data_IF_965709193361
#
_entry.id   IF_965709193361
#
_cell.length_a   1.000
_cell.length_b   1.000
_cell.length_c   1.000
_cell.angle_alpha   90.00
_cell.angle_beta   90.00
_cell.angle_gamma   90.00
#
_symmetry.space_group_name_H-M   'P 1'
#
loop_
_entity.id
_entity.type
_entity.pdbx_description
1 polymer ?
#
# COMPACT_ATOMS: atom_id res chain seq x y z
N UNK A 1 -12.84 -3.11 4.07
CA UNK A 1 -11.96 -1.84 3.64
C UNK A 1 -12.43 -0.64 3.86
N UNK A 2 -11.36 0.18 3.99
CA UNK A 2 -12.01 1.82 3.89
C UNK A 2 -11.34 2.32 3.14
N UNK A 3 -12.36 2.93 2.46
CA UNK A 3 -12.20 3.79 1.10
C UNK A 3 -11.86 5.60 1.46
N UNK A 4 -11.02 5.69 0.76
CA UNK A 4 -10.28 7.00 0.82
C UNK A 4 -11.85 8.20 0.70
N UNK A 5 -11.43 8.90 1.55
CA UNK A 5 -12.49 10.23 1.73
C UNK A 5 -11.82 10.69 0.18
N UNK A 6 -11.85 10.88 -0.79
CA UNK A 6 -11.65 11.79 -1.96
C UNK A 6 -12.32 11.74 -2.98
N UNK A 7 -13.21 10.97 -2.98
CA UNK A 7 -14.33 10.87 -3.85
C UNK A 7 -15.93 9.77 -3.26
N UNK A 8 -17.10 9.84 -3.98
CA UNK A 8 -17.86 8.86 -3.60
C UNK A 8 -17.44 7.29 -4.19
N UNK A 9 -18.57 6.35 -3.57
CA UNK A 9 -18.53 5.16 -4.19
C UNK A 9 -18.43 4.78 -5.52
N UNK A 10 -18.17 4.16 -5.98
CA UNK A 10 -18.06 3.69 -7.28
C UNK A 10 -18.48 2.37 -7.14
N UNK A 11 -19.21 1.41 -8.50
CA UNK A 11 -19.38 -0.04 -8.38
C UNK A 11 -18.72 -0.61 -7.89
N UNK A 12 -17.15 -0.76 -7.96
CA UNK A 12 -16.36 -1.93 -7.79
C UNK A 12 -16.22 -1.66 -6.18
N UNK A 13 -16.04 -0.64 -5.44
CA UNK A 13 -16.75 -0.42 -3.78
C UNK A 13 -17.78 -1.47 -3.51
N UNK A 14 -19.04 -0.93 -4.19
CA UNK A 14 -19.91 -1.48 -3.43
C UNK A 14 -20.17 -3.24 -3.65
N UNK A 15 -19.80 -3.80 -5.26
CA UNK A 15 -20.24 -5.21 -5.94
C UNK A 15 -19.29 -6.30 -5.15
N UNK A 16 -17.66 -5.41 -5.57
CA UNK A 16 -16.71 -5.93 -4.99
C UNK A 16 -16.63 -6.08 -3.34
N UNK A 17 -16.70 -5.18 -2.54
CA UNK A 17 -16.29 -5.30 -0.92
C UNK A 17 -17.61 -5.01 0.06
N UNK A 18 -18.36 -4.45 -0.22
CA UNK A 18 -19.37 -4.40 0.91
C UNK A 18 -20.14 -5.03 0.58
N UNK A 19 -21.04 -5.32 -0.57
CA UNK A 19 -22.14 -6.52 -0.45
C UNK A 19 -21.80 -7.87 -0.27
N UNK A 20 -20.56 -8.06 -1.12
CA UNK A 20 -20.56 -9.78 -0.18
C UNK A 20 -19.53 -9.64 0.93
N UNK A 21 -19.37 -8.75 1.54
CA UNK A 21 -19.28 -8.76 3.23
C UNK A 21 -20.46 -8.68 3.59
N UNK A 22 -20.91 -7.65 3.79
CA UNK A 22 -23.00 -7.93 4.17
C UNK A 22 -23.21 -8.94 4.34
N UNK A 23 -23.41 -9.53 2.69
CA UNK A 23 -23.48 -10.53 2.97
C UNK A 23 -22.99 -12.11 3.82
N UNK A 24 -21.72 -12.10 4.14
CA UNK A 24 -21.23 -12.52 4.86
C UNK A 24 -21.60 -12.67 6.65
N UNK A 25 -21.71 -10.74 6.70
CA UNK A 25 -22.46 -10.56 8.55
C UNK A 25 -23.26 -11.51 8.63
N UNK A 26 -24.40 -11.12 7.46
CA UNK A 26 -25.29 -11.16 7.94
C UNK A 26 -25.98 -12.83 8.04
N UNK A 27 -24.65 -13.66 7.21
CA UNK A 27 -25.08 -15.51 7.42
C UNK A 27 -24.49 -15.43 8.72
N UNK A 28 -23.31 -15.29 9.54
CA UNK A 28 -22.94 -15.28 10.98
C UNK A 28 -23.66 -14.62 11.61
N UNK A 29 -23.82 -13.71 11.53
CA UNK A 29 -25.79 -13.17 12.54
C UNK A 29 -26.69 -14.24 13.12
N UNK A 30 -26.89 -15.02 11.63
CA UNK A 30 -28.04 -15.84 11.78
C UNK A 30 -27.07 -17.13 12.07
N UNK A 31 -26.12 -17.47 12.40
CA UNK A 31 -25.36 -18.96 12.68
C UNK A 31 -25.03 -18.33 14.44
N UNK A 32 -24.76 -17.49 14.37
CA UNK A 32 -24.08 -17.30 15.97
C UNK A 32 -24.56 -16.23 16.72
N UNK A 33 -25.61 -15.77 15.73
CA UNK A 33 -26.48 -13.98 17.01
C UNK A 33 -25.71 -12.90 16.80
N UNK A 34 -26.38 -12.06 16.35
CA UNK A 34 -26.17 -10.56 16.31
C UNK A 34 -24.92 -9.64 17.21
N UNK A 35 -25.28 -9.99 18.62
CA UNK A 35 -24.87 -9.75 19.46
C UNK A 35 -22.72 -10.17 19.25
N UNK A 36 -22.76 -11.38 18.53
CA UNK A 36 -21.23 -12.15 18.56
C UNK A 36 -20.42 -11.16 16.92
N UNK A 37 -21.39 -10.87 16.24
CA UNK A 37 -20.56 -10.15 14.99
C UNK A 37 -20.92 -8.56 14.82
N UNK A 38 -19.40 -8.04 14.80
CA UNK A 38 -19.39 -6.83 14.36
C UNK A 38 -19.30 -6.68 13.12
N UNK A 39 -19.68 -5.90 11.95
CA UNK A 39 -19.37 -5.59 10.84
C UNK A 39 -19.01 -4.07 10.35
N UNK A 40 -17.65 -3.59 10.54
CA UNK A 40 -17.07 -2.19 10.94
C UNK A 40 -16.22 -2.08 9.33
N UNK A 41 -16.67 -0.90 9.59
CA UNK A 41 -16.03 -0.52 7.91
C UNK A 41 -15.99 1.04 8.16
N UNK A 42 -15.06 1.96 7.20
CA UNK A 42 -15.09 3.99 8.08
C UNK A 42 -14.59 4.35 6.28
N UNK A 43 -14.16 5.53 6.44
CA UNK A 43 -13.66 6.43 5.56
C UNK A 43 -12.11 6.75 5.94
N UNK A 44 -11.27 6.62 5.44
CA UNK A 44 -9.30 6.41 5.32
C UNK A 44 -9.78 8.14 4.92
N UNK A 45 -9.36 8.70 5.89
CA UNK A 45 -9.23 10.56 5.94
C UNK A 45 -8.03 10.92 5.84
N UNK A 46 -6.98 10.26 5.20
CA UNK A 46 -5.78 10.78 5.18
C UNK A 46 -4.88 10.14 4.12
N UNK A 47 -3.76 10.99 3.75
CA UNK A 47 -3.34 10.31 2.49
C UNK A 47 -3.62 11.88 0.95
N UNK A 48 -2.29 11.12 0.22
CA UNK A 48 -1.78 11.76 -1.25
C UNK A 48 -3.07 11.83 -1.82
N UNK A 49 -3.98 11.19 -2.18
CA UNK A 49 -5.16 10.96 -3.42
C UNK A 49 -6.01 12.35 -2.48
N UNK A 50 -6.08 11.91 -1.07
CA UNK A 50 -7.02 13.34 -0.61
C UNK A 50 -6.70 14.37 -0.94
N UNK A 51 -5.10 15.04 -0.58
CA UNK A 51 -4.46 16.25 -1.19
C UNK A 51 -4.86 16.71 -2.22
N UNK A 52 -4.09 15.55 -3.35
CA UNK A 52 -4.35 16.15 -4.53
C UNK A 52 -6.04 15.98 -4.97
N UNK A 53 -6.81 15.02 -5.05
CA UNK A 53 -8.39 15.19 -5.14
C UNK A 53 -8.84 16.86 -4.44
N UNK A 54 -8.79 17.42 -3.46
CA UNK A 54 -8.99 18.62 -2.76
C UNK A 54 -8.35 19.64 -3.37
N UNK A 55 -7.10 19.67 -3.96
CA UNK A 55 -6.05 20.69 -4.69
C UNK A 55 -6.90 20.83 -5.83
N UNK A 56 -7.46 19.95 -6.82
CA UNK A 56 -8.01 20.21 -8.14
C UNK A 56 -9.30 20.67 -8.38
N UNK A 57 -9.90 20.21 -7.41
CA UNK A 57 -11.34 20.88 -7.08
C UNK A 57 -11.49 22.29 -6.65
N UNK A 58 -10.14 22.29 -6.08
CA UNK A 58 -10.39 24.09 -5.60
C UNK A 58 -9.58 24.83 -6.26
N UNK A 59 -8.73 24.25 -7.62
CA UNK A 59 -8.03 25.15 -8.40
C UNK A 59 -9.52 25.32 -9.36
N UNK A 60 -9.82 24.23 -9.56
CA UNK A 60 -11.18 24.35 -10.60
C UNK A 60 -12.50 25.25 -10.24
N UNK A 61 -12.41 25.58 -8.55
CA UNK A 61 -13.34 26.16 -8.78
C UNK A 61 -14.76 25.47 -8.50
N UNK A 62 -14.61 24.02 -8.41
CA UNK A 62 -15.61 22.73 -7.99
C UNK A 62 -16.03 22.89 -6.66
N UNK A 63 -14.54 23.02 -5.90
CA UNK A 63 -15.22 23.52 -4.80
C UNK A 63 -14.38 24.42 -3.28
N UNK A 64 -15.66 24.97 -2.34
CA UNK A 64 -14.95 26.23 -1.66
C UNK A 64 -14.90 25.30 -0.24
N UNK A 65 -14.06 25.60 0.92
CA UNK A 65 -13.77 24.87 2.48
C UNK A 65 -12.45 24.38 2.31
N UNK A 66 -12.44 24.08 3.44
CA UNK A 66 -11.10 23.39 3.90
C UNK A 66 -11.01 22.06 3.61
N UNK A 67 -9.90 21.01 3.56
CA UNK A 67 -10.13 19.80 3.07
C UNK A 67 -10.72 18.99 4.36
N UNK A 68 -10.57 19.40 5.33
CA UNK A 68 -11.55 18.53 6.22
C UNK A 68 -13.05 18.46 5.75
N UNK A 69 -14.02 19.95 5.63
CA UNK A 69 -14.25 19.65 4.52
C UNK A 69 -15.16 19.02 3.50
N UNK A 70 -14.34 19.38 3.14
CA UNK A 70 -14.05 18.19 1.86
C UNK A 70 -14.11 16.65 1.87
N UNK A 71 -13.14 16.16 2.96
CA UNK A 71 -13.45 14.66 3.35
C UNK A 71 -14.72 14.26 4.00
N UNK A 72 -15.34 15.63 5.07
CA UNK A 72 -16.51 15.19 5.53
C UNK A 72 -17.78 14.98 4.33
N UNK A 73 -17.67 15.45 3.60
CA UNK A 73 -18.38 16.24 2.35
C UNK A 73 -18.77 14.08 1.67
N UNK A 74 -17.63 13.97 1.52
CA UNK A 74 -17.05 12.73 0.86
C UNK A 74 -17.61 11.50 1.93
N UNK A 75 -17.53 11.70 2.87
CA UNK A 75 -17.72 10.52 4.28
C UNK A 75 -18.95 10.65 3.80
N UNK A 76 -19.99 11.70 4.31
CA UNK A 76 -21.26 11.36 4.31
C UNK A 76 -21.89 11.15 3.39
N UNK A 77 -21.08 11.22 2.04
CA UNK A 77 -21.49 10.40 0.57
C UNK A 77 -21.90 8.90 0.35
N UNK A 78 -20.58 8.69 0.84
CA UNK A 78 -20.10 7.33 0.70
C UNK A 78 -21.31 6.23 1.94
N UNK A 79 -21.41 7.34 3.20
CA UNK A 79 -22.29 6.45 4.26
C UNK A 79 -24.10 6.27 3.23
N UNK A 80 -24.08 7.68 2.92
CA UNK A 80 -25.57 7.47 2.13
C UNK A 80 -25.57 6.62 1.31
N UNK A 81 -24.47 6.01 0.30
CA UNK A 81 -24.64 5.27 -0.34
C UNK A 81 -24.80 3.89 -0.08
N UNK A 82 -23.51 3.96 1.27
CA UNK A 82 -24.01 2.45 1.68
C UNK A 82 -25.62 2.07 2.26
N UNK A 83 -25.97 2.86 2.59
CA UNK A 83 -27.36 3.06 3.56
C UNK A 83 -28.47 2.98 2.60
N UNK A 84 -27.78 3.46 1.19
CA UNK A 84 -28.82 3.32 -0.15
C UNK A 84 -29.00 1.58 -0.31
N UNK A 85 -28.28 0.79 -0.33
CA UNK A 85 -27.85 -0.49 -0.58
C UNK A 85 -28.16 -1.15 0.63
N UNK A 86 -28.80 -0.86 1.65
CA UNK A 86 -28.84 -1.05 3.26
C UNK A 86 -27.82 -2.65 3.59
N UNK A 87 -26.47 -1.71 3.46
CA UNK A 87 -25.51 -2.29 3.81
C UNK A 87 -25.64 -2.28 5.74
N UNK A 88 -25.05 -3.77 6.11
CA UNK A 88 -25.90 -3.35 7.54
C UNK A 88 -24.55 -3.16 8.51
N UNK A 89 -23.53 -2.35 8.08
CA UNK A 89 -22.69 -1.54 9.39
C UNK A 89 -23.24 -1.83 10.66
N UNK A 90 -22.07 -2.35 11.45
CA UNK A 90 -22.23 -2.23 12.63
C UNK A 90 -21.33 -0.33 13.25
N UNK A 91 -20.77 -0.38 12.40
CA UNK A 91 -19.99 1.11 12.52
C UNK A 91 -19.37 2.03 11.34
N UNK A 92 -19.67 2.84 10.95
CA UNK A 92 -18.88 3.11 9.58
C UNK A 92 -18.89 4.70 10.35
N UNK A 93 -17.26 5.18 10.70
CA UNK A 93 -16.55 6.14 10.85
C UNK A 93 -15.63 6.65 9.81
N UNK A 94 -15.01 7.86 10.20
CA UNK A 94 -14.28 8.44 9.42
C UNK A 94 -12.68 8.90 10.41
N UNK A 95 -11.07 7.79 9.60
CA UNK A 95 -10.19 8.14 10.45
C UNK A 95 -9.53 9.52 11.34
N UNK A 96 -9.87 10.29 10.35
CA UNK A 96 -10.21 11.90 10.86
C UNK A 96 -11.10 12.51 11.13
N UNK A 97 -12.58 12.19 11.53
CA UNK A 97 -13.57 12.65 11.34
C UNK A 97 -14.30 12.51 13.05
N UNK A 98 -14.57 13.53 14.00
CA UNK A 98 -15.34 13.35 14.73
C UNK A 98 -14.98 12.35 15.87
N UNK A 99 -15.13 12.00 16.78
CA UNK A 99 -14.69 11.02 17.91
C UNK A 99 -13.90 9.95 17.53
N UNK A 100 -14.10 9.26 16.47
CA UNK A 100 -13.25 7.94 16.10
C UNK A 100 -12.44 8.93 15.81
N UNK A 101 -12.00 9.99 15.11
CA UNK A 101 -10.70 10.59 15.03
C UNK A 101 -10.05 11.26 15.72
N UNK A 102 -10.35 11.69 16.82
CA UNK A 102 -9.68 11.63 18.33
C UNK A 102 -9.46 10.51 18.91
N UNK A 103 -10.29 9.14 18.61
CA UNK A 103 -9.67 8.16 19.07
C UNK A 103 -8.61 7.68 18.41
N UNK A 104 -8.40 7.48 17.05
CA UNK A 104 -7.93 7.60 16.61
C UNK A 104 -6.64 8.24 16.27
N UNK A 105 -6.29 9.56 16.31
CA UNK A 105 -5.32 9.92 16.50
C UNK A 105 -4.34 9.50 17.97
N UNK A 106 -5.32 9.44 18.71
CA UNK A 106 -4.63 8.88 20.47
C UNK A 106 -4.05 8.05 20.37
N UNK A 107 -4.51 6.88 19.81
CA UNK A 107 -4.23 5.14 19.80
C UNK A 107 -3.29 5.19 18.73
N UNK A 108 -3.16 6.15 17.66
CA UNK A 108 -1.92 5.80 16.38
C UNK A 108 -0.56 6.66 17.39
N UNK A 109 -0.59 7.99 17.66
CA UNK A 109 0.18 8.42 18.74
C UNK A 109 0.79 7.55 19.95
N UNK A 110 -0.13 6.53 20.45
CA UNK A 110 0.74 5.68 21.70
C UNK A 110 1.05 4.81 21.00
N UNK A 111 0.51 4.65 19.80
CA UNK A 111 1.52 2.84 19.28
C UNK A 111 2.54 3.57 18.76
N UNK A 112 3.08 4.41 17.91
CA UNK A 112 4.12 5.42 17.38
C UNK A 112 5.08 5.18 18.27
N UNK A 113 4.49 6.09 19.88
CA UNK A 113 5.52 6.32 20.53
C UNK A 113 6.15 5.14 21.42
N UNK A 114 5.01 4.17 21.76
CA UNK A 114 6.05 2.83 22.03
C UNK A 114 6.61 2.24 21.45
N UNK A 115 6.57 2.05 19.82
CA UNK A 115 7.65 1.70 18.78
C UNK A 115 8.85 2.40 18.67
N UNK A 116 8.46 3.57 19.19
CA UNK A 116 10.43 4.64 19.31
C UNK A 116 10.62 4.16 20.46
N UNK A 117 9.81 4.53 21.86
CA UNK A 117 10.81 3.87 23.19
C UNK A 117 11.23 2.17 22.73
N UNK A 118 10.35 1.28 22.63
CA UNK A 118 10.95 0.00 22.49
C UNK A 118 12.25 -0.31 21.46
N UNK A 119 12.56 0.96 20.26
CA UNK A 119 13.89 1.01 19.65
C UNK A 119 13.41 0.23 18.32
N UNK A 120 12.33 0.37 18.02
CA UNK A 120 11.69 -0.68 16.71
C UNK A 120 11.55 0.59 15.73
N UNK A 121 11.75 2.13 16.10
CA UNK A 121 11.97 3.00 14.72
C UNK A 121 13.32 3.64 14.83
N UNK A 122 14.26 3.62 13.40
CA UNK A 122 15.02 4.21 12.96
C UNK A 122 15.01 5.46 12.07
N UNK A 123 16.31 6.43 11.93
CA UNK A 123 16.15 7.33 11.40
C UNK A 123 16.65 6.96 10.58
N UNK A 124 16.40 7.24 9.17
CA UNK A 124 17.27 6.97 7.95
C UNK A 124 16.87 8.45 7.38
N UNK A 125 18.05 8.67 6.13
CA UNK A 125 18.03 9.78 5.25
C UNK A 125 17.80 8.86 4.14
N UNK A 126 16.97 9.35 3.08
CA UNK A 126 16.62 9.19 1.97
C UNK A 126 16.39 10.46 0.92
N UNK A 127 16.51 9.75 -0.50
CA UNK A 127 16.82 10.99 -1.67
C UNK A 127 14.68 11.17 -1.50
N UNK A 128 14.37 12.22 -1.93
CA UNK A 128 13.27 12.68 -2.04
C UNK A 128 13.11 13.54 -2.82
N UNK A 129 12.00 13.67 -4.13
CA UNK A 129 11.73 14.98 -5.25
C UNK A 129 11.46 15.86 -4.37
N UNK A 130 12.18 16.96 -4.67
CA UNK A 130 12.39 17.90 -4.31
C UNK A 130 11.56 18.98 -5.61
N UNK A 131 10.75 20.02 -5.20
CA UNK A 131 10.29 21.19 -5.96
C UNK A 131 10.81 22.19 -5.59
N UNK A 132 12.09 23.45 -6.43
CA UNK A 132 12.60 24.18 -6.36
C UNK A 132 12.00 25.45 -6.42
N UNK A 133 10.73 25.61 -6.87
CA UNK A 133 9.90 26.85 -7.89
C UNK A 133 8.76 26.88 -6.59
N UNK A 134 8.17 25.72 -6.46
CA UNK A 134 7.54 25.40 -5.28
C UNK A 134 8.07 25.58 -3.82
N UNK A 135 9.27 25.14 -3.89
CA UNK A 135 9.85 25.07 -2.41
C UNK A 135 9.50 23.71 -1.27
N UNK A 136 8.65 22.77 -2.06
CA UNK A 136 8.58 22.07 -1.37
C UNK A 136 8.64 20.59 -1.73
N UNK A 137 8.90 19.62 -0.33
CA UNK A 137 8.99 18.36 -1.09
C UNK A 137 7.57 17.63 -1.85
N UNK A 138 7.87 16.78 -2.77
CA UNK A 138 6.96 16.34 -3.63
C UNK A 138 6.18 14.86 -2.59
N UNK A 139 5.24 14.29 -2.46
CA UNK A 139 4.62 12.94 -2.50
C UNK A 139 4.86 12.51 -4.04
N UNK A 140 4.51 11.01 -3.83
CA UNK A 140 4.61 10.00 -5.51
C UNK A 140 3.67 11.03 -5.67
N UNK A 141 2.63 10.75 -5.77
CA UNK A 141 1.48 11.41 -7.30
C UNK A 141 1.72 12.63 -7.13
N UNK A 142 2.38 13.84 -6.49
CA UNK A 142 2.85 15.17 -7.26
C UNK A 142 3.92 15.13 -8.16
N UNK A 143 4.90 13.66 -8.44
CA UNK A 143 5.30 13.73 -9.49
C UNK A 143 5.06 12.52 -10.24
N UNK A 144 5.43 12.76 -11.76
CA UNK A 144 5.20 12.13 -12.75
C UNK A 144 5.82 11.96 -13.86
N UNK A 145 6.26 10.77 -14.87
CA UNK A 145 7.29 10.67 -15.75
C UNK A 145 6.92 9.48 -16.53
N UNK A 146 7.74 8.80 -16.95
CA UNK A 146 7.98 7.37 -18.00
C UNK A 146 8.60 6.68 -16.82
N UNK A 147 7.93 5.27 -16.85
CA UNK A 147 8.42 3.83 -16.29
C UNK A 147 9.50 3.47 -16.39
N UNK A 148 10.75 3.29 -15.72
CA UNK A 148 11.93 2.57 -16.45
C UNK A 148 11.82 1.21 -16.65
N UNK A 149 10.91 0.34 -16.56
CA UNK A 149 10.87 -0.88 -16.76
C UNK A 149 10.92 -1.26 -18.09
N UNK A 150 11.65 -1.54 -18.65
CA UNK A 150 11.90 -1.87 -20.52
C UNK A 150 10.38 -2.97 -21.15
N UNK A 151 10.32 -1.82 -22.57
CA UNK A 151 8.59 -2.44 -22.59
C UNK A 151 7.65 -1.84 -21.93
N UNK A 152 7.70 -1.38 -21.02
CA UNK A 152 6.52 -0.60 -20.29
C UNK A 152 5.58 0.41 -21.57
N UNK A 153 4.47 -0.03 -21.27
CA UNK A 153 3.53 0.79 -22.24
C UNK A 153 2.60 2.08 -21.31
N UNK A 154 2.92 2.33 -20.27
CA UNK A 154 2.24 3.22 -18.75
C UNK A 154 2.68 4.51 -19.89
N UNK A 155 1.71 5.03 -19.57
CA UNK A 155 1.39 6.68 -20.00
C UNK A 155 1.39 7.36 -19.07
N UNK A 156 1.19 6.74 -18.00
CA UNK A 156 1.56 7.86 -16.17
C UNK A 156 2.24 6.64 -15.12
N UNK A 157 3.22 7.47 -15.15
CA UNK A 157 4.20 6.67 -14.08
C UNK A 157 4.00 7.75 -12.71
N UNK A 158 4.24 7.32 -11.85
CA UNK A 158 4.54 8.08 -10.63
C UNK A 158 5.73 7.81 -9.99
N UNK A 159 6.18 8.69 -8.85
CA UNK A 159 7.35 8.46 -8.35
C UNK A 159 7.67 7.07 -7.93
N UNK A 160 7.22 5.88 -7.44
CA UNK A 160 7.38 4.44 -7.05
C UNK A 160 6.53 3.57 -7.69
N UNK A 161 5.66 4.11 -8.55
CA UNK A 161 4.68 3.08 -9.48
C UNK A 161 4.13 3.68 -10.84
N UNK A 162 3.49 2.86 -11.73
CA UNK A 162 3.26 3.35 -12.53
C UNK A 162 1.52 2.52 -12.82
N UNK A 163 0.80 3.35 -13.62
CA UNK A 163 -0.85 2.50 -13.89
C UNK A 163 -0.66 1.27 -14.32
N UNK A 164 0.41 0.46 -14.82
CA UNK A 164 0.16 -0.52 -15.25
C UNK A 164 1.17 -2.08 -13.80
N UNK A 165 1.33 -1.32 -13.16
CA UNK A 165 1.69 -1.99 -11.41
C UNK A 165 3.02 -1.81 -11.05
N UNK A 166 3.86 -1.67 -12.03
CA UNK A 166 5.47 -1.73 -11.97
C UNK A 166 6.03 -0.91 -10.63
N UNK A 167 6.50 -1.61 -9.72
CA UNK A 167 7.22 -0.49 -9.07
C UNK A 167 8.44 -0.32 -8.95
N UNK A 168 8.96 0.97 -8.33
CA UNK A 168 10.63 1.24 -9.32
C UNK A 168 10.92 2.10 -7.81
N UNK A 169 12.24 2.41 -8.34
CA UNK A 169 12.68 3.52 -6.60
C UNK A 169 12.77 4.88 -7.55
N UNK A 170 11.99 6.02 -6.84
CA UNK A 170 11.86 7.55 -7.10
C UNK A 170 12.84 7.52 -7.73
N UNK A 171 14.20 7.29 -7.90
CA UNK A 171 15.49 7.72 -8.51
C UNK A 171 15.39 6.91 -9.59
N UNK A 172 14.79 6.12 -10.16
CA UNK A 172 14.61 5.17 -11.51
C UNK A 172 13.38 6.14 -12.36
N UNK A 173 12.60 6.77 -11.59
CA UNK A 173 11.97 7.42 -12.72
C UNK A 173 12.39 8.42 -13.42
N UNK A 174 12.15 8.21 -15.32
CA UNK A 174 12.38 8.67 -16.33
C UNK A 174 11.72 9.68 -16.31
N UNK A 175 12.59 10.69 -16.75
CA UNK A 175 11.69 12.62 -16.87
C UNK A 175 11.31 12.67 -15.49
N UNK A 176 11.15 12.96 -14.26
CA UNK A 176 10.23 13.30 -13.87
C UNK A 176 10.04 14.93 -13.47
N UNK A 177 8.84 14.88 -13.69
CA UNK A 177 7.77 16.53 -13.35
C UNK A 177 7.27 16.23 -12.57
N UNK A 178 7.35 17.70 -11.79
CA UNK A 178 6.58 18.35 -10.78
C UNK A 178 4.81 18.76 -11.50
N UNK A 179 3.85 17.77 -10.76
CA UNK A 179 2.41 18.38 -11.14
C UNK A 179 2.21 19.47 -10.70
N UNK A 180 2.86 20.28 -9.47
CA UNK A 180 2.77 21.47 -8.92
C UNK A 180 3.10 22.75 -9.76
N UNK A 181 4.36 22.67 -10.48
CA UNK A 181 4.99 23.80 -11.19
C UNK A 181 5.27 23.66 -12.68
N UNK A 182 5.43 22.09 -12.83
CA UNK A 182 5.73 21.48 -14.10
C UNK A 182 7.23 21.27 -14.71
N UNK A 183 8.20 21.55 -13.68
CA UNK A 183 9.40 21.60 -13.41
C UNK A 183 10.18 20.18 -13.07
N UNK A 184 11.22 20.46 -13.77
CA UNK A 184 12.14 18.89 -13.88
C UNK A 184 12.47 19.21 -11.84
N UNK A 185 12.02 18.18 -11.48
CA UNK A 185 12.37 18.30 -9.40
C UNK A 185 13.84 18.05 -9.13
N UNK A 186 14.76 18.17 -8.35
CA UNK A 186 16.03 17.88 -8.00
C UNK A 186 15.33 16.48 -6.76
N UNK A 187 16.44 15.79 -6.46
CA UNK A 187 16.50 14.52 -5.44
C UNK A 187 17.30 15.49 -4.23
N UNK A 188 16.54 15.56 -3.17
CA UNK A 188 17.44 16.15 -2.15
C UNK A 188 16.73 15.03 -0.91
N UNK A 189 17.93 15.18 0.19
CA UNK A 189 18.37 13.51 1.47
C UNK A 189 17.17 14.85 2.22
N UNK A 190 16.48 13.36 2.98
CA UNK A 190 15.02 13.85 3.99
C UNK A 190 15.78 12.75 4.87
N UNK A 191 15.54 13.42 6.38
CA UNK A 191 15.72 12.28 7.47
C UNK A 191 13.71 11.56 7.82
N UNK A 192 13.84 10.54 7.27
CA UNK A 192 12.40 9.62 7.95
C UNK A 192 12.40 9.17 8.75
N UNK A 193 11.63 8.62 9.51
CA UNK A 193 11.68 7.40 10.29
C UNK A 193 10.99 5.90 9.75
N UNK A 194 11.74 4.67 9.94
CA UNK A 194 10.97 3.47 9.54
C UNK A 194 11.02 2.81 10.61
N UNK A 195 10.00 1.80 10.24
CA UNK A 195 9.78 0.72 11.70
C UNK A 195 11.05 -0.31 10.91
N UNK A 196 11.30 -1.03 11.94
CA UNK A 196 12.85 -2.12 12.02
C UNK A 196 12.03 -3.73 11.53
N UNK A 197 11.54 -3.80 10.58
CA UNK A 197 10.73 -4.60 10.04
C UNK A 197 11.37 -5.91 10.35
N UNK A 198 12.99 -5.94 9.77
CA UNK A 198 12.97 -7.30 9.64
C UNK A 198 13.78 -7.47 10.99
N UNK A 199 13.41 -7.24 12.11
CA UNK A 199 13.92 -7.48 13.64
C UNK A 199 13.05 -8.25 13.69
N UNK A 200 11.62 -8.20 13.08
CA UNK A 200 10.32 -8.92 13.54
C UNK A 200 10.41 -10.66 12.53
N UNK A 201 11.06 -10.73 11.49
CA UNK A 201 11.12 -11.87 11.27
C UNK A 201 11.18 -13.12 11.39
N UNK A 202 11.23 -13.48 12.63
CA UNK A 202 11.44 -14.63 12.77
C UNK A 202 9.61 -14.96 13.84
N UNK A 203 10.00 -13.70 14.83
CA UNK A 203 8.47 -13.61 15.08
C UNK A 203 7.61 -13.92 13.82
N UNK A 204 7.62 -13.23 12.88
CA UNK A 204 6.60 -13.24 12.16
C UNK A 204 6.50 -14.64 10.98
N UNK A 205 7.69 -15.58 11.15
CA UNK A 205 7.90 -16.68 10.77
C UNK A 205 7.19 -17.86 11.81
N UNK A 206 7.23 -17.75 12.74
CA UNK A 206 6.12 -18.31 14.03
C UNK A 206 4.89 -18.10 13.70
N UNK A 207 4.41 -16.73 13.79
CA UNK A 207 2.96 -16.47 13.83
C UNK A 207 2.58 -16.96 12.47
N UNK A 208 2.99 -17.29 11.55
CA UNK A 208 2.93 -17.68 10.06
C UNK A 208 2.57 -19.30 10.23
N UNK A 209 3.74 -20.09 10.81
CA UNK A 209 3.52 -21.53 10.84
C UNK A 209 2.31 -21.77 12.02
N UNK A 210 2.09 -20.69 13.13
CA UNK A 210 1.11 -21.07 13.67
C UNK A 210 -0.47 -20.71 13.19
N UNK A 211 -0.25 -20.03 12.23
CA UNK A 211 -2.18 -19.67 11.19
C UNK A 211 -1.89 -20.59 10.56
N UNK A 212 -1.02 -21.89 9.86
CA UNK A 212 -1.00 -22.61 9.17
C UNK A 212 -1.78 -24.21 9.63
N UNK A 213 -1.61 -23.80 11.58
CA UNK A 213 -2.40 -25.27 11.80
C UNK A 213 -3.66 -24.11 12.15
N UNK A 214 -4.28 -23.54 12.35
CA UNK A 214 -5.43 -22.96 12.31
C UNK A 214 -6.86 -23.02 11.10
N UNK A 215 -7.36 -24.03 11.22
CA UNK A 215 -8.72 -24.27 10.49
C UNK A 215 -9.26 -23.04 10.33
N UNK A 216 -9.04 -22.55 10.90
CA UNK A 216 -10.34 -20.96 10.23
C UNK A 216 -9.38 -19.63 9.30
N UNK A 217 -8.38 -20.14 8.88
CA UNK A 217 -7.37 -20.00 8.85
C UNK A 217 -7.63 -19.79 7.02
N UNK A 218 -7.56 -19.49 5.75
CA UNK A 218 -7.24 -19.96 4.63
C UNK A 218 -6.33 -20.23 4.23
N UNK A 219 -5.44 -21.28 4.05
CA UNK A 219 -4.49 -21.28 3.61
C UNK A 219 -3.12 -20.70 2.66
N UNK A 220 -3.88 -19.82 1.85
CA UNK A 220 -3.28 -18.97 1.07
C UNK A 220 -2.44 -17.55 1.55
N UNK A 221 -3.55 -17.35 3.45
CA UNK A 221 -2.78 -16.50 3.96
C UNK A 221 -1.33 -16.60 4.58
N UNK A 222 -0.96 -17.60 5.15
CA UNK A 222 0.40 -18.13 5.96
C UNK A 222 1.29 -18.35 4.82
N UNK A 223 0.84 -19.37 3.41
CA UNK A 223 1.80 -18.92 2.32
C UNK A 223 2.21 -17.60 2.38
N UNK A 224 1.30 -16.87 1.66
CA UNK A 224 2.10 -15.19 1.00
C UNK A 224 2.89 -14.65 1.96
N UNK A 225 2.63 -14.95 3.78
CA UNK A 225 3.10 -14.02 4.72
C UNK A 225 4.93 -14.91 4.57
N UNK A 226 4.59 -16.65 4.39
CA UNK A 226 6.04 -17.14 4.54
C UNK A 226 6.80 -16.69 3.03
N UNK A 227 6.16 -16.34 1.81
CA UNK A 227 6.33 -16.12 0.84
C UNK A 227 7.57 -14.46 0.95
N UNK A 228 6.81 -13.51 1.37
CA UNK A 228 7.54 -12.21 1.37
C UNK A 228 8.55 -12.00 2.69
N UNK A 229 8.65 -13.25 3.49
CA UNK A 229 9.37 -14.00 4.38
C UNK A 229 10.32 -14.69 4.24
N UNK A 230 11.04 -15.35 2.78
CA UNK A 230 11.51 -16.29 2.23
C UNK A 230 12.44 -15.28 1.78
N UNK A 231 13.85 -16.17 1.18
CA UNK A 231 14.81 -15.49 0.77
C UNK A 231 14.50 -15.08 -1.06
N UNK A 232 14.79 -14.21 -1.66
CA UNK A 232 14.18 -13.56 -2.91
C UNK A 232 14.92 -14.30 -3.76
N UNK A 233 13.90 -14.86 -4.83
CA UNK A 233 13.86 -16.03 -5.74
C UNK A 233 13.73 -15.45 -7.30
N UNK A 234 15.06 -15.83 -7.68
CA UNK A 234 14.72 -15.62 -9.68
C UNK A 234 14.13 -16.34 -10.64
N UNK A 235 13.20 -16.86 -11.20
CA UNK A 235 13.00 -17.73 -12.13
C UNK A 235 13.72 -17.42 -13.42
N UNK A 236 15.15 -18.27 -13.32
CA UNK A 236 16.00 -18.12 -15.14
C UNK A 236 15.09 -18.63 -15.92
N UNK A 237 15.60 -18.58 -17.16
CA UNK A 237 14.63 -19.87 -18.14
C UNK A 237 16.10 -20.18 -18.58
N UNK A 238 15.86 -21.80 -19.03
CA UNK A 238 16.69 -22.16 -19.21
C UNK A 238 17.81 -22.20 -20.68
N UNK A 239 17.51 -21.41 -21.48
CA UNK A 239 18.17 -20.93 -22.89
C UNK A 239 18.61 -19.77 -22.29
N UNK A 240 18.90 -19.12 -21.18
CA UNK A 240 19.77 -18.16 -20.66
C UNK A 240 20.66 -18.67 -19.29
N UNK A 241 21.11 -19.90 -19.67
CA UNK A 241 21.79 -20.36 -19.02
C UNK A 241 23.34 -19.86 -19.08
N UNK A 242 23.61 -20.23 -20.19
CA UNK A 242 24.93 -19.41 -20.49
C UNK A 242 25.27 -18.06 -19.93
N UNK A 243 24.17 -17.34 -20.06
CA UNK A 243 24.51 -15.83 -20.21
C UNK A 243 24.32 -15.73 -18.37
N UNK A 244 23.55 -16.39 -17.61
CA UNK A 244 23.50 -16.94 -16.18
C UNK A 244 24.89 -17.08 -15.86
N UNK A 245 25.70 -18.28 -16.04
CA UNK A 245 27.34 -18.37 -16.07
C UNK A 245 28.02 -17.78 -16.26
N UNK A 246 28.36 -16.51 -17.20
CA UNK A 246 29.05 -16.04 -17.80
C UNK A 246 28.71 -14.17 -16.21
N UNK A 247 27.36 -14.24 -15.71
CA UNK A 247 27.17 -13.01 -15.01
C UNK A 247 27.21 -13.51 -12.79
N UNK A 248 27.01 -15.16 -13.03
CA UNK A 248 27.24 -15.47 -11.55
C UNK A 248 28.31 -15.09 -10.97
N UNK A 249 29.59 -14.76 -10.87
CA UNK A 249 30.11 -14.39 -10.22
C UNK A 249 30.19 -12.73 -9.65
N UNK A 250 29.62 -12.03 -10.70
CA UNK A 250 28.96 -10.78 -10.17
C UNK A 250 27.59 -10.72 -9.45
N UNK A 251 27.01 -11.64 -9.32
CA UNK A 251 25.73 -11.77 -8.71
C UNK A 251 25.90 -11.92 -7.18
N UNK A 252 25.06 -11.17 -6.26
CA UNK A 252 25.20 -11.57 -5.24
C UNK A 252 25.36 -12.92 -4.76
N UNK A 253 25.76 -13.44 -3.13
CA UNK A 253 25.85 -14.76 -2.78
C UNK A 253 24.18 -15.41 -3.07
N UNK A 254 24.11 -16.40 -3.55
CA UNK A 254 22.81 -17.38 -3.83
C UNK A 254 22.86 -18.59 -4.39
N UNK A 255 22.15 -19.43 -4.01
CA UNK A 255 22.20 -20.81 -4.12
C UNK A 255 21.59 -21.18 -5.97
N UNK A 256 21.86 -21.85 -6.87
CA UNK A 256 21.06 -22.58 -7.64
C UNK A 256 20.24 -23.74 -7.31
N UNK A 257 19.06 -23.97 -7.63
CA UNK A 257 18.25 -25.11 -7.49
C UNK A 257 17.75 -24.95 -9.36
N UNK A 258 18.16 -26.35 -9.94
CA UNK A 258 17.90 -27.11 -10.77
C UNK A 258 16.04 -26.98 -11.00
N UNK A 259 15.79 -27.14 -12.23
CA UNK A 259 14.52 -27.08 -12.30
C UNK A 259 14.02 -27.91 -12.56
N UNK A 260 12.77 -28.41 -11.40
CA UNK A 260 12.23 -29.65 -11.63
C UNK A 260 11.73 -30.22 -12.95
N UNK A 261 11.59 -31.47 -13.39
CA UNK A 261 11.67 -32.36 -14.21
C UNK A 261 10.13 -31.51 -15.05
N UNK A 262 10.38 -31.15 -16.35
CA UNK A 262 9.11 -30.52 -17.34
C UNK A 262 9.04 -28.92 -16.55
N UNK A 263 9.87 -28.32 -16.02
CA UNK A 263 10.18 -26.88 -15.80
C UNK A 263 11.13 -26.40 -16.85
N UNK A 264 10.60 -25.08 -17.59
CA UNK A 264 11.50 -24.63 -18.51
C UNK A 264 12.33 -23.51 -17.90
N UNK A 265 12.37 -23.52 -16.43
CA UNK A 265 13.21 -22.61 -15.59
C UNK A 265 14.24 -23.27 -14.49
N UNK A 266 15.31 -22.23 -13.82
CA UNK A 266 15.68 -23.09 -12.80
C UNK A 266 15.95 -21.34 -11.83
N UNK A 267 16.20 -22.04 -10.27
CA UNK A 267 15.71 -20.87 -9.21
C UNK A 267 17.40 -20.00 -9.12
N UNK A 268 17.21 -18.96 -8.69
CA UNK A 268 18.35 -18.49 -7.85
C UNK A 268 17.75 -18.18 -6.53
N UNK A 269 17.84 -18.41 -5.45
CA UNK A 269 17.95 -18.41 -3.73
C UNK A 269 18.90 -17.54 -3.73
N UNK A 270 18.39 -16.23 -3.09
CA UNK A 270 19.86 -14.61 -2.55
C UNK A 270 19.28 -15.13 -1.03
N UNK A 271 20.38 -15.29 -0.68
CA UNK A 271 21.03 -15.17 0.68
C UNK A 271 20.67 -13.23 1.60
N UNK A 272 20.25 -12.89 0.72
CA UNK A 272 19.92 -11.37 1.45
C UNK A 272 19.02 -10.57 0.24
N UNK A 273 18.31 -9.63 0.62
CA UNK A 273 17.91 -8.37 -0.18
C UNK A 273 18.72 -6.84 -0.72
N UNK A 274 20.34 -7.11 0.45
CA UNK A 274 21.26 -6.24 0.01
C UNK A 274 22.74 -6.45 -1.14
#
# INVERSE_FOLDING_TARGET
GMPYGNKPLHFGHIAGVFVPADAYARFLRDRIGSKNVRFISGTDCFGSPINEGYRKLVESGEFEGTINDYVARNHDAQKATLDAYDISLSIYEGSGIGHAGEVHQRVSNEFITRLHENGFLQKRSTLQFYDTQAQTFLNGRQVHGHCPVQGCKSEHAYADECDLGHSYAPEELIKPESSLTGTVPEMRPVENWYFDLPAFAEYLRQHAAALQEDDNVRDIVPQVISEFLGAPIIYVKNDLRDDYEALAADLPAHELHEAPKGKQSFELEFRSID
#
